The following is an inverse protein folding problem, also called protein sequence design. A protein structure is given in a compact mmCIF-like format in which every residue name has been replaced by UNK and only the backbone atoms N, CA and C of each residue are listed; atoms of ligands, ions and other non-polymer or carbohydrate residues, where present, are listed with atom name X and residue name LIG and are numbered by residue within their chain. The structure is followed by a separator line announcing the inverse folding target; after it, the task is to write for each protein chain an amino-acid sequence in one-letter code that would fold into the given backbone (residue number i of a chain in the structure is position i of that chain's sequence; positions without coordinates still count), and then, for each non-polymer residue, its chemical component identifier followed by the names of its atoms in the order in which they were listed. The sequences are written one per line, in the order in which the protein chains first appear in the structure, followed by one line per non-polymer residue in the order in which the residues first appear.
data_IF_205262954205
#
_entry.id   IF_205262954205
#
_cell.length_a   1.000
_cell.length_b   1.000
_cell.length_c   1.000
_cell.angle_alpha   90.00
_cell.angle_beta   90.00
_cell.angle_gamma   90.00
#
_symmetry.space_group_name_H-M   'P 1'
#
loop_
_entity.id
_entity.type
_entity.pdbx_description
1 polymer ?
#
# COMPACT_ATOMS: atom_id res chain seq x y z
N UNK A 1 39.97 -18.64 78.47
CA UNK A 1 40.18 -17.16 78.12
C UNK A 1 38.95 -16.04 77.91
N UNK A 2 37.72 -15.93 78.58
CA UNK A 2 37.99 -14.69 79.63
C UNK A 2 38.39 -13.60 79.47
N UNK A 3 37.28 -12.58 79.33
CA UNK A 3 36.18 -12.05 80.15
C UNK A 3 35.01 -11.27 78.63
N UNK A 4 33.93 -11.01 78.86
CA UNK A 4 32.95 -10.43 80.23
C UNK A 4 33.32 -8.91 79.94
N UNK A 5 32.38 -8.12 80.10
CA UNK A 5 30.44 -8.33 80.18
C UNK A 5 29.66 -6.94 80.24
N UNK A 6 28.66 -6.79 79.63
CA UNK A 6 27.76 -5.93 80.75
C UNK A 6 26.09 -5.57 79.60
N UNK A 7 25.53 -5.96 80.13
CA UNK A 7 23.79 -5.38 80.10
C UNK A 7 23.22 -3.98 80.77
N UNK A 8 22.41 -3.24 80.75
CA UNK A 8 21.15 -4.00 80.84
C UNK A 8 20.19 -2.89 80.59
N UNK A 9 18.68 -3.21 80.18
CA UNK A 9 17.37 -2.15 80.00
C UNK A 9 17.15 -1.96 81.76
N UNK A 10 16.04 -0.82 81.67
CA UNK A 10 14.57 -0.80 82.12
C UNK A 10 13.65 -0.28 81.63
N UNK A 11 12.51 -0.49 81.35
CA UNK A 11 10.57 -0.26 81.86
C UNK A 11 10.31 1.20 81.66
N UNK A 12 8.97 0.74 81.70
CA UNK A 12 7.45 1.43 81.91
C UNK A 12 7.06 3.05 81.82
N UNK A 13 5.67 3.35 81.77
CA UNK A 13 4.71 3.07 81.30
C UNK A 13 3.25 3.95 81.23
N UNK A 14 2.01 4.01 80.94
CA UNK A 14 0.88 4.62 81.26
C UNK A 14 0.68 5.63 80.15
N UNK A 15 -0.55 6.20 80.28
CA UNK A 15 -1.87 5.63 80.24
C UNK A 15 -2.77 6.77 79.43
N UNK A 16 -3.73 6.39 78.81
CA UNK A 16 -5.62 6.73 78.88
C UNK A 16 -5.30 8.08 78.43
N UNK A 17 -6.30 7.82 76.72
CA UNK A 17 -7.81 8.34 76.69
C UNK A 17 -7.97 9.48 75.91
N UNK A 18 -9.44 8.65 74.74
CA UNK A 18 -10.55 9.15 74.48
C UNK A 18 -10.40 10.59 73.35
N UNK A 19 -10.88 9.62 71.86
CA UNK A 19 -12.39 10.89 71.05
C UNK A 19 -11.71 11.33 70.17
N UNK A 20 -11.90 11.52 69.22
CA UNK A 20 -12.17 12.40 67.82
C UNK A 20 -12.23 12.00 66.62
N UNK A 21 -13.60 12.06 65.70
CA UNK A 21 -13.52 11.84 64.78
C UNK A 21 -13.44 12.48 63.65
N UNK A 22 -13.02 12.20 62.79
CA UNK A 22 -13.07 12.58 61.12
C UNK A 22 -12.40 12.17 60.15
N UNK A 23 -12.96 11.44 59.13
CA UNK A 23 -12.76 11.15 57.33
C UNK A 23 -11.22 11.06 56.72
N UNK A 24 -11.28 9.81 56.41
CA UNK A 24 -10.91 9.49 54.90
C UNK A 24 -10.98 8.30 54.12
N UNK A 25 -12.71 8.90 53.21
CA UNK A 25 -12.77 7.72 52.02
C UNK A 25 -11.70 7.30 51.49
N UNK A 26 -11.74 5.49 51.20
CA UNK A 26 -11.41 5.03 50.28
C UNK A 26 -11.35 5.71 48.78
N UNK A 27 -10.67 6.63 47.68
CA UNK A 27 -10.29 7.61 46.50
C UNK A 27 -9.75 6.47 45.66
N UNK A 28 -10.39 5.28 45.56
CA UNK A 28 -10.12 4.36 44.39
C UNK A 28 -9.61 5.34 42.62
N UNK A 29 -8.45 6.17 42.99
CA UNK A 29 -8.10 6.66 41.73
C UNK A 29 -8.07 5.71 40.78
N UNK A 30 -8.70 5.89 39.91
CA UNK A 30 -8.85 5.03 38.38
C UNK A 30 -8.21 5.73 37.73
N UNK A 31 -6.74 5.27 37.51
CA UNK A 31 -6.11 6.08 36.43
C UNK A 31 -6.03 4.85 34.99
N UNK A 32 -6.03 5.35 33.74
CA UNK A 32 -5.79 4.61 32.80
C UNK A 32 -6.24 3.35 32.09
N UNK A 33 -7.42 3.39 31.78
CA UNK A 33 -8.13 2.86 30.78
C UNK A 33 -8.56 3.47 29.39
N UNK A 34 -8.31 4.96 29.35
CA UNK A 34 -8.31 5.90 28.26
C UNK A 34 -7.58 5.87 27.20
N UNK A 35 -5.69 5.81 28.20
CA UNK A 35 -5.21 5.94 27.09
C UNK A 35 -4.71 5.08 26.57
N UNK A 36 -4.60 3.54 27.06
CA UNK A 36 -4.28 2.25 26.34
C UNK A 36 -5.45 1.64 25.49
N UNK A 37 -6.95 2.46 25.49
CA UNK A 37 -7.98 2.54 23.75
C UNK A 37 -7.50 3.37 23.20
N UNK A 38 -7.00 4.78 23.75
CA UNK A 38 -6.58 5.94 22.30
C UNK A 38 -5.49 5.31 22.14
N UNK A 39 -3.85 4.87 22.56
CA UNK A 39 -3.14 3.90 21.99
C UNK A 39 -3.70 3.13 21.27
N UNK A 40 -4.51 2.42 21.22
CA UNK A 40 -5.03 1.69 20.17
C UNK A 40 -5.77 2.02 19.33
N UNK A 41 -6.33 3.11 19.63
CA UNK A 41 -7.18 3.62 18.32
C UNK A 41 -6.17 4.16 17.00
N UNK A 42 -5.52 4.82 18.20
CA UNK A 42 -4.19 5.63 17.52
C UNK A 42 -3.68 4.60 16.16
N UNK A 43 -3.10 3.39 16.67
CA UNK A 43 -2.27 2.13 15.93
C UNK A 43 -2.94 1.61 15.03
N UNK A 44 -4.09 1.34 15.27
CA UNK A 44 -5.42 1.01 14.03
C UNK A 44 -5.70 2.34 12.93
N UNK A 45 -5.76 3.45 13.45
CA UNK A 45 -5.62 4.54 12.36
C UNK A 45 -4.51 4.47 11.25
N UNK A 46 -2.86 4.37 12.02
CA UNK A 46 -2.06 4.40 11.77
C UNK A 46 -1.53 2.98 10.76
N UNK A 47 -2.12 1.94 10.96
CA UNK A 47 -2.51 0.67 10.33
C UNK A 47 -3.04 0.67 9.18
N UNK A 48 -4.38 1.10 9.30
CA UNK A 48 -5.37 1.28 8.11
C UNK A 48 -4.55 2.42 6.96
N UNK A 49 -4.30 3.21 7.37
CA UNK A 49 -3.48 4.20 6.45
C UNK A 49 -2.28 3.54 5.86
N UNK A 50 -1.74 2.64 6.43
CA UNK A 50 -0.64 2.24 5.82
C UNK A 50 -0.71 0.91 4.79
N UNK A 51 -1.97 0.39 4.58
CA UNK A 51 -3.06 -0.60 4.48
C UNK A 51 -3.43 -0.12 3.00
N UNK A 52 -3.89 1.33 3.03
CA UNK A 52 -4.35 1.84 2.33
C UNK A 52 -3.89 2.65 1.21
N UNK A 53 -2.12 2.87 1.54
CA UNK A 53 -1.50 3.74 0.86
C UNK A 53 -0.66 2.33 -0.53
N UNK A 54 -0.89 1.74 0.07
CA UNK A 54 -0.83 0.12 -0.54
C UNK A 54 -1.79 -0.40 -1.34
N UNK A 55 -2.02 -1.75 -1.75
CA UNK A 55 -2.90 -2.74 -2.27
C UNK A 55 -3.74 -3.26 -0.98
N UNK A 56 -5.03 -3.34 -1.15
CA UNK A 56 -6.04 -3.92 -0.10
C UNK A 56 -6.66 -4.94 -0.28
N UNK A 57 -6.57 -5.77 -2.36
CA UNK A 57 -7.06 -6.63 -3.05
C UNK A 57 -8.33 -6.60 -3.04
N UNK A 58 -9.40 -7.24 -2.88
CA UNK A 58 -10.85 -7.66 -3.21
C UNK A 58 -11.39 -6.61 -2.08
N UNK A 59 -10.62 -6.38 -1.27
CA UNK A 59 -11.49 -5.39 -0.13
C UNK A 59 -11.71 -4.12 -0.68
N UNK A 60 -11.27 -3.79 -1.50
CA UNK A 60 -11.12 -2.31 -2.20
C UNK A 60 -13.10 -2.89 -3.16
N UNK A 61 -13.39 -3.65 -3.48
CA UNK A 61 -14.41 -3.72 -4.29
C UNK A 61 -15.83 -3.59 -2.82
N UNK A 62 -15.43 -3.87 -1.51
CA UNK A 62 -15.93 -4.37 -0.74
C UNK A 62 -16.25 -2.60 0.14
N UNK A 63 -15.50 -1.89 0.56
CA UNK A 63 -15.36 -0.60 1.21
C UNK A 63 -16.01 0.62 0.79
N UNK A 64 -16.39 0.69 -0.62
CA UNK A 64 -17.12 1.88 -1.43
C UNK A 64 -18.63 1.00 -1.21
N UNK A 65 -19.11 -0.03 -1.07
CA UNK A 65 -20.08 -0.20 -0.47
C UNK A 65 -20.95 0.38 0.79
N UNK A 66 -19.90 0.09 1.35
CA UNK A 66 -20.33 -0.10 2.77
C UNK A 66 -20.26 1.81 3.34
N UNK A 67 -18.92 2.93 2.80
CA UNK A 67 -19.54 3.66 2.76
C UNK A 67 -20.08 4.70 2.16
N UNK A 68 -20.87 4.17 1.32
CA UNK A 68 -22.22 4.74 0.82
C UNK A 68 -23.71 4.32 1.40
N UNK A 69 -23.30 3.85 2.72
CA UNK A 69 -24.52 3.67 3.54
C UNK A 69 -24.50 4.37 4.74
N UNK A 70 -22.80 5.00 4.92
CA UNK A 70 -22.32 5.89 6.05
C UNK A 70 -22.14 7.04 5.83
N UNK A 71 -22.80 8.27 4.59
CA UNK A 71 -22.39 8.79 3.86
C UNK A 71 -23.25 10.19 5.03
N UNK A 72 -23.09 10.64 5.65
CA UNK A 72 -23.80 11.45 6.76
C UNK A 72 -22.82 12.14 7.85
N UNK A 73 -21.92 12.09 7.69
CA UNK A 73 -20.66 13.06 8.32
C UNK A 73 -19.69 13.64 7.66
N UNK A 74 -20.05 14.94 6.86
CA UNK A 74 -18.99 15.78 6.51
C UNK A 74 -18.40 16.38 7.28
N UNK A 75 -17.08 16.06 7.73
CA UNK A 75 -16.22 16.82 8.19
C UNK A 75 -15.67 18.19 7.83
N UNK A 76 -16.88 19.30 7.97
CA UNK A 76 -16.78 20.41 7.76
C UNK A 76 -14.66 21.10 8.46
N UNK A 77 -14.19 20.80 7.42
CA UNK A 77 -12.74 21.97 8.14
C UNK A 77 -12.97 23.15 7.05
N UNK A 78 -13.37 23.89 7.88
CA UNK A 78 -13.18 25.81 6.99
C UNK A 78 -13.25 26.14 8.97
N UNK A 79 -11.99 26.33 9.11
CA UNK A 79 -11.34 27.14 10.33
C UNK A 79 -10.43 27.80 9.33
N UNK A 80 -10.35 28.87 9.22
CA UNK A 80 -9.87 30.40 9.55
C UNK A 80 -8.40 30.51 9.40
N UNK A 81 -8.16 30.67 7.93
CA UNK A 81 -6.10 31.98 8.01
C UNK A 81 -7.17 33.30 7.39
N UNK A 82 -7.01 33.99 8.46
CA UNK A 82 -7.51 35.72 8.84
C UNK A 82 -7.58 36.07 10.31
N UNK A 83 -6.62 36.38 10.82
CA UNK A 83 -6.75 36.85 12.14
C UNK A 83 -5.91 37.68 12.68
N UNK A 84 -5.97 38.44 12.69
CA UNK A 84 -5.70 40.11 13.15
C UNK A 84 -5.07 40.36 14.58
N UNK A 85 -4.52 40.61 14.64
CA UNK A 85 -3.37 41.25 15.93
C UNK A 85 -4.51 41.82 16.62
N UNK A 86 -4.87 41.36 18.12
CA UNK A 86 -5.45 41.96 19.29
C UNK A 86 -4.72 41.60 20.38
N UNK A 87 -4.43 42.85 20.92
CA UNK A 87 -3.83 42.90 22.47
C UNK A 87 -4.79 42.26 23.67
N UNK A 88 -4.26 42.18 24.94
CA UNK A 88 -5.34 41.45 26.01
C UNK A 88 -5.00 42.27 27.00
N UNK A 89 -5.88 43.05 27.30
CA UNK A 89 -6.00 43.90 28.47
C UNK A 89 -7.83 44.78 28.72
N UNK A 90 -8.10 43.91 29.45
CA UNK A 90 -9.09 44.57 30.11
C UNK A 90 -10.00 43.92 31.33
N UNK A 91 -10.39 44.06 32.39
CA UNK A 91 -10.98 43.05 33.17
C UNK A 91 -11.87 43.78 34.05
N UNK A 92 -12.89 42.82 34.14
CA UNK A 92 -13.98 42.93 34.98
C UNK A 92 -15.45 43.67 34.69
N UNK A 93 -16.85 43.28 34.50
CA UNK A 93 -17.51 43.64 35.68
C UNK A 93 -18.37 42.98 35.60
N UNK A 94 -18.77 43.14 37.57
CA UNK A 94 -20.19 41.99 38.24
C UNK A 94 -21.43 42.36 38.02
N UNK A 95 -22.58 41.37 38.38
CA UNK A 95 -23.58 41.38 38.58
C UNK A 95 -24.92 40.98 37.83
N UNK A 96 -25.79 40.40 38.31
CA UNK A 96 -26.61 39.58 39.56
C UNK A 96 -28.02 38.92 39.25
N UNK A 97 -28.17 38.05 39.95
CA UNK A 97 -29.66 37.34 39.81
C UNK A 97 -30.41 36.47 39.15
N UNK A 98 -31.03 35.39 39.82
CA UNK A 98 -31.98 34.78 39.21
C UNK A 98 -33.12 34.88 39.00
N UNK A 99 -34.39 34.44 38.41
CA UNK A 99 -35.04 33.27 39.14
C UNK A 99 -35.58 32.84 37.84
N UNK A 100 -35.96 31.42 38.37
CA UNK A 100 -37.07 30.22 37.36
C UNK A 100 -38.19 30.38 37.80
N UNK A 101 -39.30 29.71 36.97
CA UNK A 101 -40.12 28.51 37.14
C UNK A 101 -40.40 27.70 36.41
N UNK A 102 -40.65 26.78 37.07
CA UNK A 102 -41.22 25.15 36.76
C UNK A 102 -42.44 25.34 35.80
N UNK A 103 -42.48 24.83 34.47
CA UNK A 103 -44.09 24.13 34.24
C UNK A 103 -43.65 22.77 33.11
N UNK A 104 -44.67 21.94 33.73
CA UNK A 104 -44.50 20.42 33.32
C UNK A 104 -45.41 20.30 32.40
N UNK A 105 -45.60 19.67 31.34
CA UNK A 105 -46.10 18.98 30.09
C UNK A 105 -45.43 18.32 29.16
N UNK A 106 -45.76 17.09 29.18
CA UNK A 106 -45.77 15.79 28.66
C UNK A 106 -46.59 15.79 27.05
N UNK A 107 -46.48 15.71 25.95
CA UNK A 107 -47.41 14.70 24.76
C UNK A 107 -46.89 13.68 24.19
N UNK A 108 -48.33 12.74 24.45
CA UNK A 108 -48.27 11.76 23.70
C UNK A 108 -47.76 11.45 22.48
N UNK A 109 -47.71 10.37 21.66
CA UNK A 109 -46.82 9.56 20.58
C UNK A 109 -47.40 9.65 19.12
N UNK A 110 -47.03 10.80 18.51
CA UNK A 110 -47.83 10.68 17.27
C UNK A 110 -47.25 9.26 16.38
N UNK A 111 -47.62 8.69 15.84
CA UNK A 111 -47.58 7.48 14.78
C UNK A 111 -47.54 8.36 13.71
N UNK A 112 -46.60 7.49 12.48
CA UNK A 112 -45.62 8.57 11.32
C UNK A 112 -46.76 8.18 10.28
N UNK A 113 -47.27 9.04 10.09
CA UNK A 113 -48.40 9.00 8.66
C UNK A 113 -47.25 8.56 7.46
N UNK A 114 -47.77 7.23 7.08
CA UNK A 114 -47.02 6.77 5.68
C UNK A 114 -47.31 7.72 4.66
N UNK A 115 -46.20 8.62 4.08
CA UNK A 115 -45.84 9.20 2.49
C UNK A 115 -45.86 8.46 1.72
N UNK A 116 -46.18 8.68 0.53
CA UNK A 116 -46.46 7.59 -0.47
C UNK A 116 -44.58 7.94 -0.53
N UNK A 117 -44.01 6.52 -1.42
CA UNK A 117 -43.47 6.34 -2.45
C UNK A 117 -41.87 7.38 -2.13
N UNK A 118 -40.75 7.17 -1.44
CA UNK A 118 -39.70 7.24 -1.50
C UNK A 118 -39.13 6.02 -2.20
N UNK A 119 -39.13 6.18 -3.27
CA UNK A 119 -38.11 5.00 -4.06
C UNK A 119 -36.72 5.21 -3.82
N UNK A 120 -36.00 4.43 -3.20
CA UNK A 120 -34.93 4.67 -2.92
C UNK A 120 -34.33 4.23 -3.72
N UNK A 121 -33.41 5.98 -4.49
CA UNK A 121 -32.50 5.80 -5.85
C UNK A 121 -31.43 4.74 -5.20
N UNK A 122 -31.48 3.50 -5.37
CA UNK A 122 -30.26 2.38 -4.96
C UNK A 122 -29.49 2.84 -6.45
N UNK A 123 -28.31 3.10 -6.60
CA UNK A 123 -27.62 3.60 -7.20
C UNK A 123 -27.39 1.69 -8.08
N UNK A 124 -28.33 1.43 -9.13
CA UNK A 124 -27.82 0.61 -9.91
C UNK A 124 -26.19 0.18 -10.04
N UNK A 125 -25.66 -0.44 -9.32
CA UNK A 125 -24.29 -0.70 -9.45
C UNK A 125 -24.36 -2.07 -10.53
N UNK A 126 -23.23 -2.52 -10.89
CA UNK A 126 -23.17 -3.80 -11.62
C UNK A 126 -23.19 -4.95 -10.85
N UNK A 127 -23.84 -6.23 -11.03
CA UNK A 127 -24.05 -6.98 -10.02
C UNK A 127 -22.39 -7.29 -9.35
N UNK A 128 -21.96 -7.99 -8.42
CA UNK A 128 -20.66 -8.33 -7.47
C UNK A 128 -19.77 -8.94 -8.36
N UNK A 129 -20.61 -9.93 -9.41
CA UNK A 129 -19.53 -10.97 -10.30
C UNK A 129 -19.09 -10.06 -10.97
N UNK A 130 -20.03 -9.56 -12.14
CA UNK A 130 -19.29 -8.56 -13.14
C UNK A 130 -18.09 -7.89 -12.57
N UNK A 131 -18.41 -6.72 -11.47
CA UNK A 131 -17.63 -6.03 -10.87
C UNK A 131 -16.48 -6.65 -10.76
N UNK A 132 -16.30 -8.18 -9.98
CA UNK A 132 -15.34 -8.66 -10.07
C UNK A 132 -14.39 -8.95 -11.27
N UNK A 133 -15.01 -9.51 -12.09
CA UNK A 133 -14.84 -9.84 -13.48
C UNK A 133 -14.02 -8.48 -14.11
N UNK A 134 -14.39 -7.38 -14.66
CA UNK A 134 -14.58 -6.41 -14.42
C UNK A 134 -13.16 -5.77 -13.84
N UNK A 135 -12.75 -6.08 -12.85
CA UNK A 135 -11.46 -6.10 -12.15
C UNK A 135 -9.85 -7.14 -12.43
N UNK A 136 -10.92 -8.26 -12.23
CA UNK A 136 -9.83 -8.90 -13.76
C UNK A 136 -9.15 -8.84 -14.81
N UNK A 137 -9.56 -8.40 -15.74
CA UNK A 137 -9.76 -7.86 -17.13
C UNK A 137 -9.32 -7.11 -17.13
N UNK A 138 -9.16 -5.86 -15.75
CA UNK A 138 -8.58 -4.41 -15.97
C UNK A 138 -6.86 -4.51 -15.41
N UNK A 139 -7.12 -5.74 -14.20
CA UNK A 139 -5.67 -6.03 -13.95
C UNK A 139 -4.89 -7.17 -15.17
N UNK A 140 -5.58 -7.67 -15.57
CA UNK A 140 -4.88 -8.54 -16.85
C UNK A 140 -4.20 -7.41 -17.76
N UNK A 141 -4.91 -6.28 -18.09
CA UNK A 141 -4.92 -5.24 -19.33
C UNK A 141 -3.20 -4.45 -19.03
N UNK A 142 -3.31 -4.06 -17.56
CA UNK A 142 -2.40 -3.07 -17.46
C UNK A 142 -1.56 -4.19 -16.61
N UNK A 143 -1.82 -5.22 -16.13
CA UNK A 143 -0.52 -6.23 -15.90
C UNK A 143 0.30 -6.44 -17.44
N UNK A 144 -0.70 -6.43 -18.38
CA UNK A 144 0.48 -6.69 -19.95
C UNK A 144 1.05 -5.50 -20.06
N UNK A 145 0.67 -4.42 -19.75
CA UNK A 145 1.45 -3.46 -20.25
C UNK A 145 2.11 -2.69 -19.43
N UNK A 146 2.41 -3.25 -18.15
CA UNK A 146 3.52 -2.82 -17.07
C UNK A 146 4.27 -3.75 -17.67
N UNK A 147 4.06 -5.17 -18.14
CA UNK A 147 5.17 -6.12 -18.19
C UNK A 147 6.43 -5.59 -19.59
N UNK A 148 4.86 -4.81 -20.81
CA UNK A 148 6.15 -4.37 -21.76
C UNK A 148 6.87 -3.07 -21.61
N UNK A 149 5.72 -2.28 -20.22
CA UNK A 149 6.80 -0.79 -20.04
C UNK A 149 8.26 -1.78 -19.11
N UNK A 150 7.89 -2.53 -18.43
CA UNK A 150 9.21 -2.69 -17.63
C UNK A 150 10.59 -3.83 -19.05
N UNK A 151 9.81 -4.40 -19.66
CA UNK A 151 11.02 -4.79 -20.62
C UNK A 151 11.38 -3.39 -21.64
N UNK A 152 11.10 -2.38 -22.05
CA UNK A 152 11.16 -1.37 -22.61
C UNK A 152 12.10 -0.65 -22.43
N UNK A 153 11.41 -0.30 -20.49
CA UNK A 153 13.09 0.68 -19.62
C UNK A 153 14.10 -0.45 -19.79
N UNK A 154 14.15 -2.03 -19.25
CA UNK A 154 15.19 -2.88 -19.13
C UNK A 154 16.45 -2.63 -20.72
N UNK A 155 15.43 -2.42 -21.80
CA UNK A 155 16.39 -2.38 -23.54
C UNK A 155 16.88 -1.11 -23.71
N UNK A 156 16.01 0.35 -22.83
CA UNK A 156 16.37 1.29 -23.02
C UNK A 156 17.44 1.79 -22.28
N UNK A 157 17.79 1.42 -21.42
CA UNK A 157 18.71 2.21 -20.28
C UNK A 157 19.52 0.90 -20.31
N UNK A 158 19.50 -0.75 -21.10
CA UNK A 158 20.42 -1.47 -20.98
C UNK A 158 21.61 -1.24 -21.33
N UNK A 159 22.64 -2.21 -21.84
CA UNK A 159 24.17 -2.17 -22.64
C UNK A 159 23.97 -1.68 -23.90
N UNK A 160 22.48 -2.01 -24.44
CA UNK A 160 22.16 -2.58 -25.96
C UNK A 160 22.17 -0.60 -25.95
N UNK A 161 21.41 -0.08 -25.46
CA UNK A 161 21.47 1.74 -26.38
C UNK A 161 21.84 2.83 -25.39
N UNK A 162 21.32 3.20 -23.69
CA UNK A 162 22.10 3.77 -23.05
C UNK A 162 23.13 3.66 -22.43
N UNK A 163 23.16 2.26 -22.15
CA UNK A 163 24.31 1.74 -21.36
C UNK A 163 24.85 2.08 -20.19
N UNK A 164 23.80 2.35 -19.45
CA UNK A 164 23.64 2.99 -17.99
C UNK A 164 23.14 2.14 -16.93
N UNK A 165 22.55 0.51 -17.31
CA UNK A 165 22.15 -0.36 -16.03
C UNK A 165 23.35 -1.67 -17.14
N UNK A 166 23.68 -2.84 -15.89
CA UNK A 166 24.55 -3.72 -16.36
C UNK A 166 24.20 -4.75 -15.30
N UNK A 167 24.11 -6.19 -15.87
CA UNK A 167 24.51 -7.06 -14.99
C UNK A 167 25.49 -7.50 -14.11
N UNK A 168 26.95 -6.51 -14.52
CA UNK A 168 27.94 -6.96 -13.55
C UNK A 168 28.25 -5.65 -12.38
N UNK A 169 26.82 -4.61 -12.46
CA UNK A 169 27.26 -3.46 -11.18
C UNK A 169 25.70 -2.91 -10.57
N UNK A 170 26.32 -2.01 -9.66
CA UNK A 170 25.07 -2.04 -8.62
C UNK A 170 23.96 -1.32 -9.65
N UNK A 171 24.02 -0.97 -10.75
CA UNK A 171 23.14 -0.15 -11.38
C UNK A 171 22.86 -1.27 -12.29
N UNK A 172 21.50 -2.18 -11.50
CA UNK A 172 20.64 -3.43 -12.34
C UNK A 172 19.65 -3.04 -13.28
N UNK A 173 19.78 -4.03 -14.28
CA UNK A 173 18.58 -3.73 -15.28
C UNK A 173 17.25 -3.14 -15.19
N UNK A 174 16.77 -3.54 -13.52
CA UNK A 174 15.31 -3.26 -13.66
C UNK A 174 15.29 -2.06 -12.51
N UNK A 175 16.27 -1.25 -12.07
CA UNK A 175 16.53 -0.07 -11.29
C UNK A 175 15.74 0.81 -11.90
N UNK A 176 15.57 1.13 -13.56
CA UNK A 176 15.43 2.41 -13.74
C UNK A 176 13.23 1.98 -13.86
N UNK A 177 13.01 0.93 -14.02
CA UNK A 177 11.63 0.30 -14.39
C UNK A 177 11.47 0.56 -12.73
N UNK A 178 11.75 0.18 -11.46
CA UNK A 178 11.75 0.33 -10.31
C UNK A 178 11.17 1.67 -10.11
N UNK A 179 12.43 2.43 -10.16
CA UNK A 179 11.73 4.24 -10.14
C UNK A 179 10.95 4.78 -10.73
N UNK A 180 10.77 4.34 -12.23
CA UNK A 180 9.60 4.95 -12.71
C UNK A 180 8.33 4.59 -11.99
N UNK A 181 8.47 3.20 -12.25
CA UNK A 181 7.02 2.84 -10.94
C UNK A 181 6.74 3.50 -9.62
N UNK A 182 7.27 3.30 -9.21
CA UNK A 182 8.11 4.23 -7.76
C UNK A 182 7.41 5.66 -7.94
N UNK A 183 7.92 6.10 -8.53
CA UNK A 183 7.19 7.57 -9.38
C UNK A 183 5.94 7.77 -9.51
N UNK A 184 5.66 6.94 -10.27
CA UNK A 184 4.23 7.04 -10.93
C UNK A 184 3.18 6.52 -9.90
N UNK A 185 3.63 6.07 -9.05
CA UNK A 185 3.11 5.41 -7.89
C UNK A 185 2.70 7.00 -7.23
N UNK A 186 3.64 7.55 -6.83
CA UNK A 186 3.13 8.57 -5.92
C UNK A 186 2.39 9.83 -6.68
N UNK A 187 2.11 9.82 -7.73
CA UNK A 187 1.17 10.54 -8.58
C UNK A 187 0.17 9.96 -8.67
N UNK A 188 -0.47 8.48 -8.88
CA UNK A 188 -1.65 7.91 -9.46
C UNK A 188 -1.58 7.18 -8.35
N UNK A 189 -0.89 6.81 -7.68
CA UNK A 189 -1.35 5.85 -6.22
C UNK A 189 -1.16 6.51 -4.76
N UNK A 190 -1.07 7.80 -5.17
CA UNK A 190 -0.96 8.89 -3.31
C UNK A 190 -1.80 9.93 -3.80
N UNK A 191 -1.38 11.12 -4.71
CA UNK A 191 -1.91 12.20 -4.54
C UNK A 191 -3.05 12.02 -5.61
N UNK A 192 -3.44 11.51 -6.89
CA UNK A 192 -4.62 11.53 -7.78
C UNK A 192 -5.32 10.73 -7.45
N UNK A 193 -4.75 9.35 -6.75
CA UNK A 193 -6.12 8.34 -6.45
C UNK A 193 -6.88 8.60 -6.08
N UNK A 194 -7.47 9.68 -5.23
CA UNK A 194 -9.33 10.24 -5.23
C UNK A 194 -9.87 10.83 -6.44
N UNK A 195 -9.11 11.27 -7.52
CA UNK A 195 -9.69 11.87 -8.63
C UNK A 195 -10.03 10.77 -9.40
N UNK A 196 -8.73 10.02 -9.86
CA UNK A 196 -9.17 8.93 -10.64
C UNK A 196 -10.51 7.98 -9.82
N UNK A 197 -9.93 7.55 -9.07
CA UNK A 197 -11.61 6.95 -7.91
C UNK A 197 -12.98 7.26 -8.29
N UNK A 198 -12.76 9.36 -8.59
CA UNK A 198 -14.05 9.46 -8.79
C UNK A 198 -14.78 8.84 -10.42
N UNK A 199 -13.67 8.76 -10.79
CA UNK A 199 -14.12 8.50 -12.67
C UNK A 199 -14.13 6.75 -12.20
N UNK A 200 -13.49 5.91 -11.95
CA UNK A 200 -14.01 4.85 -11.97
C UNK A 200 -12.49 3.68 -10.67
N UNK A 201 -12.90 3.37 -9.56
CA UNK A 201 -12.34 2.89 -9.04
C UNK A 201 -11.59 1.28 -9.38
N UNK A 202 -12.45 0.82 -10.14
CA UNK A 202 -11.66 -0.29 -10.89
C UNK A 202 -10.24 0.01 -12.02
N UNK A 203 -10.49 1.31 -12.40
CA UNK A 203 -9.41 1.87 -13.27
C UNK A 203 -8.66 1.98 -12.30
N UNK A 204 -8.69 2.86 -11.18
CA UNK A 204 -7.84 3.07 -10.09
C UNK A 204 -6.64 1.64 -9.71
N UNK A 205 -7.25 0.78 -9.58
CA UNK A 205 -7.17 -0.52 -8.96
C UNK A 205 -6.38 -1.34 -10.57
N UNK A 206 -6.61 -1.03 -11.40
CA UNK A 206 -5.87 -1.28 -13.05
C UNK A 206 -4.66 -0.46 -13.28
N UNK A 207 -4.62 0.43 -12.98
CA UNK A 207 -3.42 1.42 -12.99
C UNK A 207 -2.76 1.72 -11.39
N UNK A 208 -3.00 1.27 -10.57
CA UNK A 208 -2.06 1.33 -9.39
C UNK A 208 -1.64 -0.47 -9.13
N UNK A 209 -2.60 -1.02 -9.00
CA UNK A 209 -1.94 -2.56 -9.03
C UNK A 209 -1.50 -2.98 -10.24
N UNK A 210 -2.34 -3.12 -10.94
CA UNK A 210 -2.08 -3.70 -12.52
C UNK A 210 -0.78 -2.95 -12.85
N UNK A 211 -0.89 -2.24 -13.53
CA UNK A 211 0.12 -1.57 -14.30
C UNK A 211 1.57 -1.51 -13.61
N UNK A 212 1.19 -0.17 -12.40
CA UNK A 212 2.75 -0.06 -11.82
C UNK A 212 3.22 -1.24 -10.99
N UNK A 213 2.39 -1.85 -10.68
CA UNK A 213 2.75 -3.33 -9.67
C UNK A 213 4.03 -4.15 -10.64
N UNK A 214 3.04 -4.49 -11.82
CA UNK A 214 3.82 -4.97 -13.44
C UNK A 214 5.21 -4.24 -13.93
N UNK A 215 5.37 -2.97 -13.84
CA UNK A 215 6.02 -1.90 -14.10
C UNK A 215 7.45 -2.37 -13.01
N UNK A 216 6.69 -2.22 -12.09
CA UNK A 216 8.43 -2.86 -10.88
C UNK A 216 7.96 -4.30 -10.80
N UNK A 217 9.37 -4.36 -10.37
CA UNK A 217 9.45 -5.96 -9.63
C UNK A 217 10.77 -6.63 -8.72
N UNK A 218 10.15 -6.75 -7.70
CA UNK A 218 11.42 -6.81 -6.24
C UNK A 218 12.01 -8.23 -6.70
N UNK A 219 11.57 -9.20 -7.12
CA UNK A 219 12.18 -10.73 -7.12
C UNK A 219 13.12 -10.12 -7.98
N UNK A 220 12.93 -9.83 -9.41
CA UNK A 220 13.72 -9.57 -10.16
C UNK A 220 15.13 -9.13 -9.60
N UNK A 221 14.70 -7.70 -8.57
CA UNK A 221 15.69 -7.24 -7.96
C UNK A 221 16.91 -7.95 -7.08
N UNK A 222 16.14 -8.69 -6.61
CA UNK A 222 16.84 -9.58 -5.50
C UNK A 222 17.34 -10.68 -5.97
N UNK A 223 17.05 -11.03 -7.57
CA UNK A 223 17.68 -12.11 -8.26
C UNK A 223 19.10 -11.27 -8.78
N UNK A 224 19.13 -10.27 -8.96
CA UNK A 224 20.46 -9.60 -9.68
C UNK A 224 21.52 -9.65 -8.42
N UNK A 225 21.29 -8.91 -7.27
CA UNK A 225 21.79 -9.43 -5.92
C UNK A 225 22.39 -10.43 -5.53
N UNK A 226 21.48 -11.91 -5.79
CA UNK A 226 22.09 -12.98 -6.00
C UNK A 226 23.18 -13.44 -7.01
N UNK A 227 22.96 -13.09 -8.05
CA UNK A 227 23.86 -12.86 -9.37
C UNK A 227 25.00 -12.12 -8.91
N UNK A 228 25.19 -11.31 -8.24
CA UNK A 228 26.25 -10.31 -8.04
C UNK A 228 27.12 -11.22 -7.00
N UNK A 229 26.46 -11.57 -5.85
CA UNK A 229 26.49 -12.66 -4.97
C UNK A 229 27.85 -13.87 -5.38
N UNK A 230 26.84 -14.13 -6.26
CA UNK A 230 27.55 -15.62 -7.16
C UNK A 230 28.87 -15.43 -7.90
N UNK A 231 28.82 -14.06 -8.36
CA UNK A 231 30.00 -13.57 -8.99
C UNK A 231 31.37 -13.31 -8.16
N UNK A 232 31.01 -13.09 -6.81
CA UNK A 232 32.21 -12.82 -5.97
C UNK A 232 31.49 -11.36 -5.87
N UNK A 233 31.35 -10.79 -5.96
CA UNK A 233 30.85 -9.03 -5.89
C UNK A 233 29.29 -9.06 -4.76
N UNK A 234 29.85 -9.62 -3.47
CA UNK A 234 29.23 -9.30 -2.12
C UNK A 234 28.81 -8.27 -1.93
N UNK A 235 29.97 -7.41 -1.74
CA UNK A 235 29.66 -5.65 -1.35
C UNK A 235 28.91 -5.25 -2.58
N UNK A 236 28.79 -5.19 -3.70
CA UNK A 236 28.06 -4.83 -4.82
C UNK A 236 26.66 -5.26 -4.53
N UNK A 237 26.50 -6.32 -3.91
CA UNK A 237 25.16 -7.04 -3.92
C UNK A 237 24.63 -6.70 -2.62
N UNK A 238 25.02 -5.97 -1.31
CA UNK A 238 24.73 -5.54 -0.13
C UNK A 238 24.47 -4.13 -0.71
N UNK A 239 25.67 -3.58 -1.11
CA UNK A 239 25.09 -1.98 -1.58
C UNK A 239 24.02 -1.45 -2.34
N UNK A 240 23.58 -2.75 -3.85
CA UNK A 240 22.45 -2.84 -4.38
C UNK A 240 21.39 -2.52 -4.19
N UNK A 241 21.45 -3.50 -2.74
CA UNK A 241 19.76 -3.35 -1.90
C UNK A 241 20.05 -1.85 -1.09
N UNK A 242 21.19 -1.37 -0.59
CA UNK A 242 20.49 -0.16 -0.22
C UNK A 242 20.41 0.95 -0.81
N UNK A 243 21.61 1.39 -2.30
CA UNK A 243 21.29 2.16 -3.18
C UNK A 243 19.89 1.71 -3.93
N UNK A 244 19.23 0.76 -4.12
CA UNK A 244 17.93 0.14 -4.79
C UNK A 244 17.00 1.23 -3.83
N UNK A 245 16.53 0.60 -2.43
CA UNK A 245 16.09 1.22 -1.66
C UNK A 245 15.94 2.71 -1.49
N UNK A 246 17.20 3.74 -1.50
CA UNK A 246 16.88 4.83 -1.37
C UNK A 246 16.41 5.67 -2.79
N UNK A 247 16.81 4.50 -3.80
CA UNK A 247 16.56 5.54 -5.32
C UNK A 247 15.05 5.78 -5.26
N UNK A 248 14.34 4.18 -4.73
CA UNK A 248 12.98 3.83 -4.87
C UNK A 248 12.29 4.47 -4.05
N UNK A 249 12.49 5.01 -2.97
CA UNK A 249 12.24 5.66 -1.61
C UNK A 249 11.98 7.26 -2.49
N UNK A 250 13.32 7.76 -2.77
CA UNK A 250 13.19 8.94 -3.17
C UNK A 250 12.36 9.27 -4.10
N UNK A 251 11.84 7.68 -5.08
CA UNK A 251 11.68 8.09 -6.42
C UNK A 251 9.56 8.60 -6.41
N UNK A 252 9.23 7.78 -5.09
CA UNK A 252 8.00 8.11 -4.34
C UNK A 252 8.10 9.67 -3.95
N UNK A 253 8.85 9.90 -3.35
CA UNK A 253 8.65 11.31 -2.49
C UNK A 253 8.46 12.49 -4.00
N UNK A 254 9.24 11.89 -4.49
CA UNK A 254 9.62 13.27 -5.54
C UNK A 254 8.57 13.02 -6.44
N UNK A 255 7.92 11.84 -6.57
CA UNK A 255 6.48 11.82 -7.32
C UNK A 255 5.58 12.58 -6.29
N UNK A 256 5.19 12.08 -5.48
CA UNK A 256 3.98 13.07 -4.44
C UNK A 256 4.44 14.47 -4.77
N UNK A 257 5.91 15.17 -4.70
CA UNK A 257 5.80 16.41 -4.68
C UNK A 257 5.81 17.14 -5.78
N UNK A 258 6.39 16.27 -7.02
CA UNK A 258 5.30 16.89 -8.41
C UNK A 258 3.97 16.59 -8.34
N UNK A 259 3.74 15.94 -8.34
CA UNK A 259 2.12 15.96 -8.22
C UNK A 259 1.40 17.10 -7.61
N UNK A 260 1.94 17.05 -6.71
CA UNK A 260 1.16 18.17 -5.36
C UNK A 260 1.48 19.45 -5.97
N UNK A 261 2.54 19.45 -7.23
CA UNK A 261 3.19 20.81 -7.75
C UNK A 261 2.38 21.53 -8.84
N UNK A 262 2.04 19.68 -9.41
CA UNK A 262 0.78 19.93 -10.78
C UNK A 262 -0.71 20.35 -10.61
N UNK A 263 -1.18 19.78 -9.25
CA UNK A 263 -2.26 20.15 -9.27
C UNK A 263 -2.33 21.56 -8.60
N UNK A 264 -1.62 22.05 -8.04
CA UNK A 264 -1.41 23.52 -7.74
C UNK A 264 -1.89 24.21 -8.59
N UNK A 265 -0.63 24.28 -10.14
CA UNK A 265 -0.93 24.70 -11.13
C UNK A 265 -2.44 24.67 -11.95
N UNK A 266 -2.94 23.13 -12.04
CA UNK A 266 -3.90 23.23 -12.81
C UNK A 266 -5.36 23.50 -11.96
N UNK A 267 -5.36 24.08 -10.58
CA UNK A 267 -5.92 24.87 -9.48
C UNK A 267 -6.11 26.31 -10.38
N UNK A 268 -4.82 26.68 -10.32
CA UNK A 268 -4.17 28.58 -10.27
C UNK A 268 -4.96 28.76 -11.73
N UNK A 269 -5.00 27.45 -12.81
CA UNK A 269 -5.02 27.49 -14.63
C UNK A 269 -6.87 28.08 -14.19
N UNK A 270 -7.63 27.03 -13.56
CA UNK A 270 -9.24 26.93 -13.48
C UNK A 270 -9.26 27.87 -12.57
N UNK A 271 -9.09 28.66 -11.51
CA UNK A 271 -9.51 29.75 -11.17
C UNK A 271 -9.19 31.15 -11.83
N UNK A 272 -8.32 31.23 -12.67
CA UNK A 272 -8.35 31.86 -14.07
C UNK A 272 -9.06 31.87 -14.98
N UNK A 273 -9.89 30.95 -15.25
CA UNK A 273 -10.94 30.26 -16.24
C UNK A 273 -12.36 30.89 -16.04
N UNK A 274 -12.36 30.88 -14.52
CA UNK A 274 -13.77 30.84 -14.23
C UNK A 274 -14.36 32.47 -14.05
N UNK A 275 -13.74 33.43 -15.10
CA UNK A 275 -14.16 35.20 -14.92
C UNK A 275 -14.92 35.08 -15.94
N UNK A 276 -15.56 34.19 -16.63
CA UNK A 276 -16.31 34.42 -17.63
C UNK A 276 -16.89 32.76 -17.98
N UNK A 277 -17.87 32.13 -18.07
CA UNK A 277 -18.67 31.56 -18.35
C UNK A 277 -19.66 30.62 -17.16
N UNK A 278 -21.32 30.58 -17.36
CA UNK A 278 -21.49 29.84 -16.50
C UNK A 278 -21.70 28.04 -17.53
N UNK A 279 -21.20 27.25 -16.27
CA UNK A 279 -20.69 25.59 -16.71
C UNK A 279 -22.31 25.24 -17.33
N UNK A 280 -22.24 25.26 -18.77
CA UNK A 280 -23.51 24.08 -18.91
C UNK A 280 -23.21 22.68 -18.23
N UNK A 281 -24.15 22.47 -17.45
CA UNK A 281 -24.12 21.51 -16.56
C UNK A 281 -24.34 20.15 -17.95
N UNK A 282 -23.59 19.97 -18.90
CA UNK A 282 -23.91 18.63 -19.60
C UNK A 282 -24.53 17.67 -18.72
N UNK A 283 -25.66 17.36 -18.78
CA UNK A 283 -26.32 16.02 -18.19
C UNK A 283 -26.14 14.87 -18.65
N UNK A 284 -24.86 14.34 -18.29
CA UNK A 284 -24.28 13.04 -18.59
C UNK A 284 -24.67 11.39 -18.19
N UNK A 285 -26.11 11.48 -18.12
CA UNK A 285 -27.22 10.39 -17.97
C UNK A 285 -26.91 9.51 -18.76
N UNK A 286 -25.70 9.36 -18.98
CA UNK A 286 -25.96 7.94 -19.51
C UNK A 286 -25.61 7.00 -18.63
N UNK A 287 -27.10 5.78 -17.95
CA UNK A 287 -26.68 4.94 -17.04
C UNK A 287 -24.92 4.68 -16.27
N UNK A 288 -24.73 4.85 -15.29
CA UNK A 288 -23.16 4.26 -14.68
C UNK A 288 -22.84 3.02 -15.26
N UNK A 289 -23.56 2.47 -15.22
CA UNK A 289 -23.39 0.85 -15.44
C UNK A 289 -23.39 0.56 -17.18
N UNK A 290 -23.88 1.72 -17.64
CA UNK A 290 -23.69 0.86 -19.19
C UNK A 290 -22.09 1.32 -19.18
N UNK A 291 -21.96 2.28 -19.08
CA UNK A 291 -20.47 2.74 -19.30
C UNK A 291 -19.41 1.59 -18.74
N UNK A 292 -19.60 1.42 -17.36
CA UNK A 292 -19.03 0.20 -17.19
C UNK A 292 -18.74 -0.99 -17.90
N UNK A 293 -19.75 -1.47 -18.34
CA UNK A 293 -20.04 -2.54 -19.29
C UNK A 293 -19.47 -2.13 -20.81
N UNK A 294 -19.25 -1.41 -21.35
CA UNK A 294 -18.93 -0.62 -22.37
C UNK A 294 -17.29 -0.65 -22.21
N UNK A 295 -16.94 0.03 -20.58
CA UNK A 295 -15.24 0.08 -20.59
C UNK A 295 -15.08 -1.66 -20.73
N UNK A 296 -15.81 -2.85 -19.85
CA UNK A 296 -15.57 -3.41 -19.27
C UNK A 296 -15.35 -4.77 -20.86
N UNK A 297 -16.32 -4.33 -22.11
CA UNK A 297 -16.09 -5.09 -23.36
C UNK A 297 -15.00 -4.49 -23.92
N UNK A 298 -14.37 -3.52 -24.23
CA UNK A 298 -13.41 -2.54 -24.58
C UNK A 298 -12.21 -2.99 -24.23
N UNK A 299 -12.26 -3.38 -22.73
CA UNK A 299 -10.80 -3.91 -22.38
C UNK A 299 -10.57 -5.34 -21.99
N UNK A 300 -12.03 -5.92 -22.82
CA UNK A 300 -11.79 -7.38 -22.76
C UNK A 300 -11.37 -7.61 -24.51
N UNK A 301 -11.77 -6.96 -25.17
CA UNK A 301 -11.44 -6.97 -26.86
C UNK A 301 -9.68 -6.89 -26.53
N UNK A 302 -9.40 -5.56 -25.81
CA UNK A 302 -7.78 -5.16 -25.71
C UNK A 302 -7.02 -6.76 -25.20
N UNK A 303 -7.33 -6.92 -24.57
CA UNK A 303 -6.57 -8.28 -23.91
C UNK A 303 -6.91 -9.56 -24.57
N UNK A 304 -8.23 -9.62 -25.57
CA UNK A 304 -7.98 -10.70 -26.32
C UNK A 304 -7.07 -10.60 -27.49
N UNK A 305 -6.47 -8.93 -27.95
CA UNK A 305 -5.67 -8.73 -29.21
C UNK A 305 -4.19 -8.65 -28.45
N UNK A 306 -3.96 -8.43 -27.04
CA UNK A 306 -2.81 -8.58 -26.03
C UNK A 306 -2.12 -10.12 -26.62
N UNK A 307 -3.22 -10.87 -25.89
CA UNK A 307 -3.00 -12.67 -25.24
C UNK A 307 -2.90 -13.08 -26.89
N UNK A 308 -3.89 -12.80 -28.14
CA UNK A 308 -3.70 -13.33 -29.23
C UNK A 308 -2.14 -12.88 -30.37
N UNK A 309 -1.90 -11.85 -30.19
CA UNK A 309 -0.56 -11.30 -30.73
C UNK A 309 0.84 -11.71 -30.33
N UNK A 310 0.23 -11.93 -28.65
CA UNK A 310 1.35 -12.80 -27.65
C UNK A 310 1.66 -14.12 -28.04
N UNK A 311 0.29 -14.27 -28.24
CA UNK A 311 0.73 -16.18 -28.29
C UNK A 311 0.67 -16.53 -29.75
N UNK A 312 0.67 -15.98 -31.13
CA UNK A 312 1.67 -15.86 -32.60
C UNK A 312 2.60 -15.57 -32.33
N UNK A 313 3.08 -13.82 -31.72
CA UNK A 313 4.49 -14.08 -31.70
C UNK A 313 5.08 -14.61 -30.90
N UNK A 314 4.98 -15.26 -30.11
CA UNK A 314 5.76 -16.34 -29.23
C UNK A 314 5.81 -17.52 -30.02
N UNK A 315 4.57 -18.03 -30.77
CA UNK A 315 5.07 -19.07 -31.82
C UNK A 315 5.97 -19.25 -32.69
N UNK A 316 6.06 -17.53 -33.57
CA UNK A 316 6.97 -17.54 -34.63
C UNK A 316 8.50 -16.98 -34.08
N UNK A 317 8.21 -16.90 -32.91
CA UNK A 317 10.17 -16.54 -32.39
C UNK A 317 10.59 -17.72 -31.65
N UNK A 318 9.53 -18.15 -30.98
CA UNK A 318 9.88 -19.60 -29.94
C UNK A 318 11.21 -20.47 -30.20
N UNK A 319 11.36 -20.66 -31.27
CA UNK A 319 12.69 -21.49 -31.70
C UNK A 319 14.01 -20.57 -32.26
N UNK A 320 14.13 -19.31 -32.33
CA UNK A 320 15.01 -18.43 -31.97
C UNK A 320 15.31 -18.56 -31.05
N UNK A 321 15.13 -18.46 -29.61
CA UNK A 321 15.18 -18.18 -28.61
C UNK A 321 15.78 -16.90 -28.18
N UNK A 322 14.64 -15.97 -29.04
CA UNK A 322 15.03 -14.28 -28.53
C UNK A 322 14.55 -13.43 -27.14
N UNK A 323 15.04 -12.47 -27.22
CA UNK A 323 14.30 -12.03 -26.11
C UNK A 323 12.68 -11.77 -26.30
N UNK A 324 12.73 -11.12 -27.34
CA UNK A 324 11.18 -11.08 -27.98
C UNK A 324 10.20 -12.45 -27.73
N UNK A 325 10.79 -13.47 -27.83
CA UNK A 325 9.82 -15.16 -27.39
C UNK A 325 9.50 -15.14 -25.76
N UNK A 326 10.79 -14.66 -25.15
CA UNK A 326 11.13 -14.59 -23.81
C UNK A 326 9.87 -13.14 -22.97
N UNK A 327 9.71 -12.06 -24.00
CA UNK A 327 8.93 -10.75 -23.99
C UNK A 327 7.01 -11.85 -24.56
N UNK A 328 6.97 -12.18 -25.22
CA UNK A 328 5.39 -12.44 -25.47
C UNK A 328 5.17 -13.77 -24.71
N UNK A 329 5.77 -14.56 -23.96
CA UNK A 329 5.53 -15.49 -23.28
C UNK A 329 5.16 -14.57 -21.50
N UNK A 330 6.11 -14.13 -21.34
CA UNK A 330 5.95 -13.11 -20.04
C UNK A 330 4.28 -12.27 -20.14
N UNK A 331 4.08 -11.67 -21.18
CA UNK A 331 2.55 -11.19 -21.84
C UNK A 331 1.50 -12.10 -21.43
N UNK A 332 1.82 -13.56 -21.61
CA UNK A 332 0.57 -14.35 -21.81
C UNK A 332 0.35 -14.41 -20.42
N UNK A 333 1.79 -15.01 -19.27
CA UNK A 333 1.83 -15.76 -18.47
C UNK A 333 1.87 -14.74 -16.97
N UNK A 334 2.43 -13.06 -17.28
CA UNK A 334 1.77 -11.97 -16.36
C UNK A 334 0.79 -11.81 -15.84
N UNK A 335 -0.72 -11.95 -16.16
CA UNK A 335 -1.86 -11.65 -15.80
C UNK A 335 -2.15 -12.54 -14.34
N UNK A 336 -1.20 -13.61 -14.52
CA UNK A 336 -1.91 -14.54 -13.00
C UNK A 336 -1.07 -13.97 -12.12
N UNK A 337 0.00 -14.00 -11.86
CA UNK A 337 1.19 -13.36 -10.96
C UNK A 337 0.16 -11.46 -10.95
N UNK A 338 -0.36 -10.68 -11.84
CA UNK A 338 -0.88 -9.64 -10.81
C UNK A 338 -2.33 -10.23 -10.26
N UNK A 339 -3.03 -11.10 -10.74
CA UNK A 339 -4.35 -11.55 -10.24
C UNK A 339 -3.95 -12.67 -8.50
N UNK A 340 -3.01 -13.12 -8.45
CA UNK A 340 -2.29 -14.25 -7.38
C UNK A 340 -1.93 -12.74 -6.10
N UNK A 341 -1.04 -11.72 -6.71
CA UNK A 341 -0.88 -10.35 -5.89
C UNK A 341 -2.28 -9.58 -5.39
N UNK A 342 -2.94 -9.38 -6.40
CA UNK A 342 -4.09 -8.19 -5.97
C UNK A 342 -4.79 -9.57 -5.02
N UNK A 343 -5.03 -11.00 -5.41
CA UNK A 343 -5.81 -11.52 -4.15
C UNK A 343 -4.91 -11.51 -2.90
N UNK A 344 -3.77 -11.51 -2.91
CA UNK A 344 -2.69 -11.66 -1.38
C UNK A 344 -2.90 -10.41 -0.70
N UNK A 345 -3.12 -9.25 -1.26
CA UNK A 345 -3.37 -7.96 -1.00
C UNK A 345 -4.58 -7.36 0.04
N UNK A 346 -5.26 -8.62 -0.06
CA UNK A 346 -6.06 -8.49 0.79
C UNK A 346 -5.92 -8.94 2.49
N UNK A 347 -4.41 -9.49 2.59
CA UNK A 347 -4.35 -9.89 4.10
C UNK A 347 -3.16 -8.62 4.61
N UNK A 348 -3.17 -7.31 3.63
CA UNK A 348 -2.39 -6.18 4.11
C UNK A 348 -3.66 -5.78 5.25
N UNK A 349 -3.01 -5.10 6.64
CA UNK A 349 -3.59 -4.46 7.06
C UNK A 349 -4.37 -5.45 8.63
N UNK A 350 -4.86 -6.81 7.97
CA UNK A 350 -5.48 -7.82 9.04
C UNK A 350 -4.69 -8.13 10.02
N UNK A 351 -3.32 -8.29 10.05
CA UNK A 351 -2.49 -8.72 11.47
C UNK A 351 -2.60 -10.19 11.22
N UNK A 352 -2.26 -10.58 12.21
CA UNK A 352 -2.00 -12.10 12.64
C UNK A 352 -3.41 -12.69 13.85
N UNK A 353 -4.00 -13.77 13.43
CA UNK A 353 -4.57 -14.45 14.16
C UNK A 353 -5.80 -13.65 14.34
N UNK A 354 -6.95 -13.89 15.35
CA UNK A 354 -8.41 -13.46 15.76
C UNK A 354 -7.77 -12.04 16.41
N UNK A 355 -6.90 -11.33 17.26
CA UNK A 355 -6.68 -10.48 17.75
C UNK A 355 -5.54 -9.45 16.66
N UNK A 356 -5.69 -9.50 15.96
CA UNK A 356 -4.88 -8.73 14.79
C UNK A 356 -3.34 -7.73 15.29
N UNK A 357 -2.70 -9.21 15.30
CA UNK A 357 -1.22 -8.93 15.81
C UNK A 357 -0.12 -8.98 14.81
N UNK A 358 0.29 -6.88 14.94
CA UNK A 358 1.01 -6.47 13.54
C UNK A 358 0.22 -6.11 12.52
N UNK A 359 -1.06 -5.59 12.89
CA UNK A 359 -1.78 -5.07 11.78
C UNK A 359 -1.36 -3.69 10.56
N UNK A 360 -0.15 -3.49 11.91
CA UNK A 360 1.07 -2.52 10.65
C UNK A 360 1.59 -3.30 9.24
N UNK A 361 1.93 -4.26 9.33
CA UNK A 361 2.84 -5.23 8.52
C UNK A 361 1.86 -5.40 7.47
N UNK A 362 2.23 -5.03 6.45
CA UNK A 362 1.84 -5.72 5.13
C UNK A 362 2.05 -6.82 4.13
N UNK A 363 1.35 -7.80 4.92
CA UNK A 363 1.30 -9.50 4.67
C UNK A 363 1.32 -10.02 3.45
N UNK A 364 0.26 -9.57 2.59
CA UNK A 364 0.33 -9.59 1.37
C UNK A 364 0.89 -9.78 0.76
N UNK A 365 2.03 -8.44 0.64
CA UNK A 365 2.91 -7.71 -0.15
C UNK A 365 4.27 -8.58 0.16
N UNK A 366 4.43 -8.49 1.09
CA UNK A 366 5.78 -8.97 2.13
C UNK A 366 5.63 -10.73 1.73
N UNK A 367 4.45 -11.46 1.51
CA UNK A 367 4.20 -13.19 1.11
C UNK A 367 4.78 -12.89 -0.64
N UNK A 368 3.90 -12.13 -1.30
CA UNK A 368 3.90 -11.93 -2.75
C UNK A 368 5.81 -12.12 -3.35
N UNK A 369 5.85 -10.97 -2.18
CA UNK A 369 7.30 -10.34 -2.74
C UNK A 369 8.37 -11.46 -2.44
N UNK A 370 8.36 -12.71 -1.07
CA UNK A 370 9.51 -13.46 -0.50
C UNK A 370 9.09 -14.27 -1.42
N UNK A 371 7.85 -15.07 -1.65
CA UNK A 371 7.40 -16.04 -2.38
C UNK A 371 8.23 -15.92 -3.69
N UNK A 372 7.88 -14.46 -4.39
CA UNK A 372 8.64 -14.63 -5.85
C UNK A 372 9.84 -14.82 -6.34
N UNK A 373 10.47 -14.27 -5.01
CA UNK A 373 11.81 -14.25 -4.60
C UNK A 373 13.30 -15.69 -4.71
N UNK A 374 12.00 -16.71 -3.85
CA UNK A 374 12.18 -17.74 -3.96
C UNK A 374 11.83 -18.55 -5.40
N UNK A 375 10.81 -18.64 -5.57
CA UNK A 375 10.35 -19.27 -6.85
C UNK A 375 11.58 -18.79 -8.14
N UNK A 376 11.84 -17.38 -8.04
CA UNK A 376 12.57 -16.66 -8.96
C UNK A 376 14.30 -17.48 -8.85
N UNK A 377 14.72 -17.47 -7.66
CA UNK A 377 15.71 -17.79 -7.23
C UNK A 377 15.98 -19.63 -7.66
N UNK A 378 14.76 -20.69 -7.16
CA UNK A 378 14.71 -22.03 -7.46
C UNK A 378 15.02 -22.39 -8.92
N UNK A 379 13.83 -21.33 -10.13
CA UNK A 379 13.66 -21.21 -11.95
C UNK A 379 15.37 -21.02 -11.89
N UNK A 380 16.13 -20.18 -11.59
CA UNK A 380 17.10 -19.59 -12.07
C UNK A 380 18.78 -20.69 -11.92
N UNK A 381 17.92 -21.17 -10.52
CA UNK A 381 19.00 -22.80 -10.08
C UNK A 381 19.18 -23.45 -11.29
N UNK A 382 17.78 -24.02 -11.54
CA UNK A 382 17.29 -25.28 -12.69
C UNK A 382 17.79 -24.53 -13.97
N UNK A 383 17.78 -23.29 -14.83
CA UNK A 383 18.05 -22.73 -15.54
C UNK A 383 19.33 -22.81 -16.00
N UNK A 384 20.27 -22.64 -15.16
CA UNK A 384 21.66 -23.03 -15.10
C UNK A 384 22.11 -24.38 -15.16
N UNK A 385 21.15 -25.31 -14.17
CA UNK A 385 21.83 -26.73 -14.47
C UNK A 385 21.19 -27.38 -15.53
N UNK A 386 20.32 -27.19 -16.52
CA UNK A 386 19.69 -27.48 -17.10
C UNK A 386 20.57 -27.11 -18.77
N UNK A 387 20.68 -25.75 -18.57
CA UNK A 387 21.53 -25.06 -20.21
C UNK A 387 20.87 -25.38 -21.50
N UNK A 388 19.27 -25.76 -21.27
CA UNK A 388 18.79 -25.87 -22.61
C UNK A 388 17.91 -24.56 -22.94
N UNK A 389 18.51 -24.48 -24.29
CA UNK A 389 17.93 -22.64 -24.99
C UNK A 389 16.23 -22.69 -24.78
N UNK A 390 15.62 -23.95 -24.93
CA UNK A 390 13.92 -23.85 -25.29
C UNK A 390 13.76 -23.61 -23.44
N UNK A 391 14.41 -24.18 -22.88
CA UNK A 391 13.88 -24.06 -20.91
C UNK A 391 14.08 -22.74 -20.78
N UNK A 392 15.06 -22.15 -21.17
CA UNK A 392 15.57 -20.73 -20.71
C UNK A 392 14.53 -19.34 -21.23
N UNK A 393 14.34 -20.17 -22.65
CA UNK A 393 13.13 -18.54 -23.36
C UNK A 393 11.85 -19.10 -22.28
N UNK A 394 11.44 -20.77 -21.42
CA UNK A 394 10.50 -20.57 -20.86
C UNK A 394 10.43 -20.08 -19.84
N UNK A 395 11.80 -20.45 -18.96
CA UNK A 395 12.44 -19.88 -17.79
C UNK A 395 11.92 -18.95 -17.75
N UNK A 396 13.12 -17.49 -18.48
CA UNK A 396 13.25 -16.43 -18.62
C UNK A 396 11.45 -15.38 -18.73
N UNK A 397 10.84 -16.06 -19.60
CA UNK A 397 9.47 -15.60 -19.84
C UNK A 397 8.61 -15.82 -18.99
N UNK A 398 8.97 -16.38 -18.02
CA UNK A 398 8.15 -17.37 -16.76
C UNK A 398 8.97 -16.08 -15.42
N UNK A 399 10.29 -15.71 -15.46
CA UNK A 399 10.44 -14.87 -14.50
C UNK A 399 10.22 -13.35 -14.44
N UNK A 400 10.54 -13.31 -16.30
CA UNK A 400 9.88 -11.80 -16.48
C UNK A 400 8.03 -11.72 -16.54
N UNK A 401 7.49 -12.50 -16.66
CA UNK A 401 5.94 -12.19 -16.76
C UNK A 401 5.25 -12.73 -15.56
N UNK A 402 5.42 -13.96 -15.08
CA UNK A 402 4.62 -14.32 -13.99
C UNK A 402 5.43 -13.76 -12.56
N UNK A 403 6.40 -14.32 -12.17
CA UNK A 403 6.99 -13.71 -11.38
C UNK A 403 7.73 -12.32 -10.79
N UNK A 404 7.56 -11.66 -12.15
CA UNK A 404 7.67 -9.86 -12.23
C UNK A 404 6.64 -9.49 -11.40
N UNK A 405 5.60 -10.03 -12.23
CA UNK A 405 4.18 -9.10 -11.52
C UNK A 405 3.24 -9.83 -10.23
N UNK A 406 4.06 -10.96 -10.00
CA UNK A 406 3.78 -11.15 -8.58
C UNK A 406 4.21 -10.87 -7.65
N UNK A 407 5.58 -9.87 -7.87
CA UNK A 407 6.16 -9.17 -6.52
C UNK A 407 5.85 -7.82 -7.77
N UNK A 408 6.63 -6.66 -6.11
CA UNK A 408 6.17 -5.50 -6.29
C UNK A 408 6.76 -4.29 -5.68
N UNK A 409 7.68 -3.39 -6.15
CA UNK A 409 8.18 -2.23 -5.84
C UNK A 409 7.59 -1.16 -5.66
N UNK A 410 6.81 -0.69 -6.44
CA UNK A 410 5.73 0.21 -6.35
C UNK A 410 5.26 0.25 -4.84
N UNK A 411 4.17 -0.62 -5.04
CA UNK A 411 3.51 -0.57 -3.53
C UNK A 411 4.28 -1.18 -2.33
N UNK A 412 5.26 -1.82 -2.25
CA UNK A 412 5.86 -2.00 -1.28
C UNK A 412 6.24 -0.46 -1.00
N UNK A 413 6.99 0.23 -1.56
CA UNK A 413 7.41 1.48 -1.25
C UNK A 413 6.46 2.75 -0.83
N UNK A 414 5.29 2.36 -1.35
CA UNK A 414 3.93 3.02 -0.78
C UNK A 414 3.81 3.14 0.57
N UNK A 415 3.43 1.90 0.73
CA UNK A 415 3.56 1.10 2.17
C UNK A 415 4.84 1.74 3.05
N UNK A 416 5.73 1.33 2.31
CA UNK A 416 7.08 2.46 3.10
C UNK A 416 6.62 3.60 3.56
N UNK A 417 6.41 4.53 2.52
CA UNK A 417 6.53 6.09 2.75
C UNK A 417 5.26 6.20 3.83
N UNK A 418 4.40 5.23 3.86
CA UNK A 418 3.21 5.52 4.53
C UNK A 418 3.72 5.23 5.82
N UNK A 419 4.40 4.00 6.43
CA UNK A 419 5.19 3.97 7.49
C UNK A 419 6.32 4.71 7.79
N UNK A 420 7.00 5.67 6.94
CA UNK A 420 7.70 6.70 7.72
C UNK A 420 7.62 7.81 7.91
N UNK A 421 5.82 8.11 7.43
CA UNK A 421 5.13 9.28 7.40
C UNK A 421 4.62 9.35 9.24
N UNK A 422 4.34 7.71 9.33
CA UNK A 422 3.15 7.68 10.79
C UNK A 422 3.67 7.85 11.66
N UNK A 423 3.47 7.68 13.15
CA UNK A 423 3.92 7.69 14.55
C UNK A 423 5.44 7.30 14.97
N UNK A 424 5.36 5.84 14.05
CA UNK A 424 6.05 5.23 14.26
C UNK A 424 7.41 4.47 12.86
N UNK A 425 8.21 5.62 12.68
CA UNK A 425 8.78 5.59 11.30
C UNK A 425 9.84 4.45 11.15
N UNK A 426 10.34 3.75 12.55
CA UNK A 426 11.46 2.83 12.58
C UNK A 426 10.50 1.38 11.66
N UNK A 427 9.20 0.96 11.60
CA UNK A 427 8.58 -0.03 11.38
C UNK A 427 8.41 0.13 9.59
N UNK A 428 8.75 0.76 8.95
CA UNK A 428 9.33 1.31 7.49
C UNK A 428 10.43 0.52 7.13
N UNK A 429 11.86 0.69 8.36
CA UNK A 429 13.11 0.08 7.75
C UNK A 429 12.87 -1.34 8.21
N UNK A 430 12.36 -1.79 9.48
CA UNK A 430 11.87 -3.29 9.89
C UNK A 430 11.66 -4.00 8.71
N UNK A 431 10.32 -3.35 8.21
CA UNK A 431 9.40 -4.32 6.98
C UNK A 431 10.51 -4.42 5.61
N UNK A 432 11.30 -3.27 5.88
CA UNK A 432 11.83 -3.35 4.22
C UNK A 432 13.34 -4.10 4.72
N UNK A 433 14.06 -4.17 6.23
CA UNK A 433 14.89 -4.97 6.04
C UNK A 433 14.74 -6.69 6.24
N UNK A 434 13.24 -6.74 6.74
CA UNK A 434 12.71 -8.08 6.84
C UNK A 434 12.76 -8.90 5.53
N UNK A 435 11.67 -8.16 4.53
CA UNK A 435 11.61 -8.47 2.90
C UNK A 435 12.59 -8.54 2.50
N UNK A 436 13.75 -7.73 2.60
CA UNK A 436 14.97 -8.02 1.74
C UNK A 436 15.95 -8.74 2.44
N UNK A 437 15.93 -9.03 3.69
CA UNK A 437 16.50 -9.81 4.54
C UNK A 437 16.39 -11.21 3.63
N UNK A 438 15.15 -11.69 4.27
CA UNK A 438 14.83 -13.03 4.19
C UNK A 438 14.68 -13.40 2.74
N UNK A 439 14.34 -12.64 2.06
CA UNK A 439 14.08 -12.85 0.28
C UNK A 439 15.80 -13.33 -0.14
N UNK A 440 16.59 -12.53 0.21
CA UNK A 440 17.99 -12.77 -0.21
C UNK A 440 19.04 -13.86 0.70
N UNK A 441 18.57 -13.97 1.79
CA UNK A 441 19.20 -15.24 2.86
C UNK A 441 18.53 -16.60 2.08
N UNK A 442 16.95 -16.51 1.92
CA UNK A 442 16.14 -17.91 1.08
C UNK A 442 17.21 -17.72 0.06
N UNK A 443 17.48 -16.55 -0.84
CA UNK A 443 17.83 -16.73 -2.17
C UNK A 443 18.82 -17.41 -2.27
N UNK A 444 20.34 -17.13 -1.14
CA UNK A 444 21.41 -17.56 -1.07
C UNK A 444 21.09 -18.91 -1.03
N UNK A 445 20.39 -19.86 0.18
CA UNK A 445 20.19 -21.19 0.06
C UNK A 445 20.00 -21.79 -1.05
N UNK A 446 18.50 -21.01 -2.16
CA UNK A 446 18.43 -21.65 -3.33
C UNK A 446 18.63 -21.66 -4.36
N UNK A 447 19.79 -20.57 -4.58
CA UNK A 447 20.59 -20.11 -5.66
C UNK A 447 21.99 -20.28 -5.26
N UNK A 448 22.55 -19.47 -4.55
CA UNK A 448 23.88 -19.31 -4.39
C UNK A 448 24.58 -20.83 -4.14
N UNK A 449 24.11 -21.26 -2.43
CA UNK A 449 24.61 -22.62 -2.29
C UNK A 449 24.50 -23.52 -3.32
N UNK A 450 23.50 -24.16 -4.23
CA UNK A 450 23.18 -25.06 -5.53
C UNK A 450 24.62 -24.62 -6.72
N UNK A 451 24.85 -23.53 -6.73
CA UNK A 451 25.13 -23.11 -8.03
C UNK A 451 27.28 -22.77 -7.59
N UNK A 452 27.62 -22.53 -6.59
CA UNK A 452 28.72 -22.86 -5.59
C UNK A 452 29.44 -24.56 -5.38
N UNK A 453 28.60 -25.25 -5.13
CA UNK A 453 28.42 -26.71 -4.60
C UNK A 453 28.50 -27.38 -5.96
N UNK A 454 27.93 -27.34 -6.87
CA UNK A 454 27.81 -28.44 -7.89
C UNK A 454 28.54 -27.38 -9.29
N UNK A 455 29.08 -26.15 -9.36
CA UNK A 455 29.68 -25.56 -10.23
C UNK A 455 28.50 -25.26 -11.43
N UNK A 456 28.19 -25.00 -11.40
CA UNK A 456 26.92 -24.56 -12.07
C UNK A 456 27.34 -23.28 -12.64
N UNK A 457 27.93 -23.54 -14.11
CA UNK A 457 28.40 -22.02 -15.17
C UNK A 457 27.50 -21.15 -15.76
#
# INVERSE_FOLDING_TARGET
MDRGTNNPEPTRTGAFSRTGSLGSSLRKRSFSISSSVSYRIDDDIGSEAVSEAGDIGDRALQSNRHSVSSSCRLSLDLAMEGGSVIHPEDLHKVSVASPMPENVTSPLPVYPLKGPGDEKQEKQGLPMSLEYISCLIHLAVFGILGVFTRYLLEKLFGPSLLGVTSNETIVYPNLPSNMVGSFLMGWWGVVFKGDISQVSDILAIGLTTGYLGSVTTFSGWNQKMLDLSVDGHWVQAILGFLIGLFLVAYSIIFGIETAKGFRWILKKLNTRSEKGVPSSNCNWTLNSSRRHLVAMLILLLVLGVLLGVSGLLLKEEFSSGSSGAQLWLACLVGPFGVWIRWFLARLNGRGLGKSGILRWLPFGTLITNVSAACIMAGLSTIEKSVNIKNFDTVANGIQLGFLGCLSTVSTFIAEFNAMRESKHPWRAYLYASTTMGISFVLGILIFNVPVWTKGFT
#
